data_IF_766003111796
#
_entry.id   IF_766003111796
#
_cell.length_a   1.000
_cell.length_b   1.000
_cell.length_c   1.000
_cell.angle_alpha   90.00
_cell.angle_beta   90.00
_cell.angle_gamma   90.00
#
_symmetry.space_group_name_H-M   'P 1'
#
loop_
_entity.id
_entity.type
_entity.pdbx_description
1 polymer ?
#
# COMPACT_ATOMS: atom_id res chain seq x y z
N UNK A 1 23.69 -4.53 17.41
CA UNK A 1 25.00 -4.70 16.74
C UNK A 1 24.36 -5.27 15.50
N UNK A 2 25.21 -4.47 14.26
CA UNK A 2 24.34 -4.88 12.56
C UNK A 2 24.57 -6.04 12.37
N UNK A 3 23.33 -6.75 11.57
CA UNK A 3 23.74 -7.86 10.81
C UNK A 3 24.90 -7.94 9.91
N UNK A 4 25.82 -9.05 9.49
CA UNK A 4 26.24 -9.03 8.72
C UNK A 4 25.52 -9.07 6.98
N UNK A 5 24.59 -9.24 7.47
CA UNK A 5 23.67 -9.08 6.19
C UNK A 5 23.34 -8.29 5.62
N UNK A 6 22.39 -6.71 6.72
CA UNK A 6 22.37 -5.06 6.26
C UNK A 6 23.86 -4.48 6.29
N UNK A 7 25.18 -5.07 6.54
CA UNK A 7 26.10 -4.36 6.05
C UNK A 7 26.97 -4.67 4.83
N UNK A 8 26.27 -5.89 3.99
CA UNK A 8 26.64 -6.17 2.94
C UNK A 8 25.54 -5.29 2.05
N UNK A 9 24.14 -5.18 2.24
CA UNK A 9 23.48 -4.70 1.70
C UNK A 9 23.04 -3.06 1.83
N UNK A 10 24.40 -2.54 2.71
CA UNK A 10 24.30 -0.98 2.74
C UNK A 10 22.72 -0.61 2.95
N UNK A 11 22.02 -1.28 3.79
CA UNK A 11 20.61 -1.07 4.52
C UNK A 11 21.02 -0.46 5.90
N UNK A 12 20.46 0.93 6.68
CA UNK A 12 20.46 1.16 7.95
C UNK A 12 19.45 1.18 8.52
N UNK A 13 19.16 0.19 9.25
CA UNK A 13 17.74 -0.09 9.61
C UNK A 13 16.84 1.25 10.33
N UNK A 14 18.72 2.06 10.76
CA UNK A 14 17.82 3.38 11.62
C UNK A 14 18.05 4.50 10.24
N UNK A 15 18.03 4.37 9.30
CA UNK A 15 17.78 5.34 8.11
C UNK A 15 16.34 5.36 8.16
N UNK A 16 16.07 6.93 7.81
CA UNK A 16 14.72 7.73 7.65
C UNK A 16 13.86 7.09 6.18
N UNK A 17 14.61 6.63 5.41
CA UNK A 17 14.56 6.40 3.76
C UNK A 17 14.03 5.08 3.79
N UNK A 18 14.76 4.23 4.78
CA UNK A 18 14.58 2.64 4.66
C UNK A 18 13.50 2.34 5.65
N UNK A 19 13.44 2.97 6.75
CA UNK A 19 12.22 3.33 7.49
C UNK A 19 10.96 3.43 6.85
N UNK A 20 10.91 4.49 5.94
CA UNK A 20 9.68 5.01 4.90
C UNK A 20 9.27 3.71 4.34
N UNK A 21 10.47 3.35 3.40
CA UNK A 21 10.09 2.14 2.16
C UNK A 21 9.31 0.97 3.07
N UNK A 22 10.33 0.65 4.62
CA UNK A 22 9.24 -0.61 5.19
C UNK A 22 7.57 -0.53 5.29
N UNK A 23 7.88 0.89 5.92
CA UNK A 23 6.20 1.59 6.53
C UNK A 23 5.12 1.36 4.72
N UNK A 24 5.86 2.39 3.89
CA UNK A 24 5.01 1.75 2.48
C UNK A 24 4.37 0.45 2.10
N UNK A 25 5.60 -0.08 1.86
CA UNK A 25 5.30 -1.71 1.55
C UNK A 25 4.43 -2.39 2.77
N UNK A 26 3.78 -1.76 4.18
CA UNK A 26 3.16 -2.27 5.13
C UNK A 26 2.11 -1.45 4.90
N UNK A 27 1.75 -0.30 4.12
CA UNK A 27 0.60 -0.22 4.18
C UNK A 27 -0.21 -0.56 2.85
N UNK A 28 0.66 -1.20 1.70
CA UNK A 28 0.55 -1.97 0.79
C UNK A 28 -0.63 -2.96 0.72
N UNK A 29 0.39 -3.71 1.98
CA UNK A 29 -0.07 -5.20 2.78
C UNK A 29 -1.22 -5.00 3.54
N UNK A 30 -1.73 -3.92 4.29
CA UNK A 30 -2.85 -4.16 4.92
C UNK A 30 -3.99 -3.67 4.15
N UNK A 31 -3.94 -2.83 2.86
CA UNK A 31 -4.93 -2.66 2.05
C UNK A 31 -6.29 -4.36 1.57
N UNK A 32 -4.83 -5.37 1.22
CA UNK A 32 -5.32 -6.68 0.99
C UNK A 32 -5.65 -7.50 2.36
N UNK A 33 -5.05 -6.88 3.73
CA UNK A 33 -5.44 -7.73 4.72
C UNK A 33 -7.01 -7.43 5.10
N UNK A 34 -7.40 -6.22 4.92
CA UNK A 34 -8.30 -5.59 5.19
C UNK A 34 -9.74 -6.26 4.19
N UNK A 35 -9.35 -6.71 3.16
CA UNK A 35 -10.35 -6.70 1.83
C UNK A 35 -10.38 -8.63 2.39
N UNK A 36 -9.44 -9.45 2.76
CA UNK A 36 -9.69 -10.78 3.23
C UNK A 36 -10.00 -11.33 4.34
N UNK A 37 -10.35 -9.93 5.49
CA UNK A 37 -10.62 -9.95 6.89
C UNK A 37 -12.08 -9.81 6.73
N UNK A 38 -12.82 -8.84 5.60
CA UNK A 38 -14.07 -8.64 5.59
C UNK A 38 -14.43 -10.05 4.68
N UNK A 39 -13.76 -10.44 3.53
CA UNK A 39 -13.97 -11.81 2.92
C UNK A 39 -14.42 -13.24 3.85
N UNK A 40 -13.41 -12.76 5.16
CA UNK A 40 -14.02 -13.98 5.53
C UNK A 40 -15.21 -14.17 6.87
N UNK A 41 -15.64 -12.80 7.11
CA UNK A 41 -17.02 -12.17 7.63
C UNK A 41 -18.12 -12.92 6.75
N UNK A 42 -17.89 -12.65 5.12
CA UNK A 42 -19.48 -12.29 4.77
C UNK A 42 -19.03 -13.96 3.24
N UNK A 43 -18.11 -14.48 2.95
CA UNK A 43 -17.88 -14.86 1.58
C UNK A 43 -16.83 -15.81 2.28
N UNK A 44 -16.99 -16.89 1.33
CA UNK A 44 -15.67 -18.26 0.64
C UNK A 44 -15.31 -17.94 -0.35
N UNK A 45 -13.73 -18.05 -0.38
CA UNK A 45 -12.74 -17.80 -1.23
C UNK A 45 -13.33 -18.49 -2.76
N UNK A 46 -13.87 -19.40 -2.75
CA UNK A 46 -15.33 -19.68 -4.11
C UNK A 46 -15.83 -18.87 -4.89
N UNK A 47 -16.89 -18.19 -3.62
CA UNK A 47 -17.99 -17.52 -3.82
C UNK A 47 -17.18 -16.34 -4.17
N UNK A 48 -16.19 -15.40 -3.73
CA UNK A 48 -14.94 -14.26 -4.41
C UNK A 48 -14.58 -14.73 -5.81
N UNK A 49 -14.36 -15.86 -6.19
CA UNK A 49 -13.81 -16.23 -7.43
C UNK A 49 -14.80 -16.58 -8.02
N UNK A 50 -15.81 -16.88 -8.50
CA UNK A 50 -17.02 -16.67 -9.09
C UNK A 50 -17.61 -15.05 -9.49
N UNK A 51 -17.52 -14.00 -8.38
CA UNK A 51 -17.93 -12.77 -8.57
C UNK A 51 -16.75 -12.21 -9.11
N UNK A 52 -15.32 -12.64 -9.05
CA UNK A 52 -14.21 -12.25 -9.92
C UNK A 52 -14.66 -12.77 -11.16
N UNK A 53 -14.73 -13.85 -11.71
CA UNK A 53 -14.60 -14.05 -12.70
C UNK A 53 -12.98 -15.01 -13.23
N UNK A 54 -12.47 -15.64 -12.15
CA UNK A 54 -11.04 -16.23 -11.53
C UNK A 54 -11.12 -17.73 -10.89
N UNK A 55 -10.29 -18.38 -10.89
CA UNK A 55 -10.16 -19.51 -10.21
C UNK A 55 -10.22 -19.33 -8.35
N UNK A 56 -10.55 -20.13 -8.26
CA UNK A 56 -10.15 -20.27 -6.46
C UNK A 56 -8.87 -20.10 -6.36
N UNK A 57 -8.08 -20.96 -6.74
CA UNK A 57 -6.80 -21.37 -6.52
C UNK A 57 -5.98 -19.82 -7.01
N UNK A 58 -6.31 -18.94 -7.99
CA UNK A 58 -5.94 -17.41 -8.26
C UNK A 58 -6.63 -16.79 -6.95
N UNK A 59 -7.56 -16.75 -6.13
CA UNK A 59 -8.42 -15.89 -4.67
C UNK A 59 -7.30 -16.59 -3.85
N UNK A 60 -6.68 -17.51 -3.63
CA UNK A 60 -5.77 -18.26 -2.95
C UNK A 60 -4.43 -18.21 -2.87
N UNK A 61 -4.16 -17.04 -4.36
CA UNK A 61 -2.59 -16.89 -4.58
C UNK A 61 -2.62 -15.52 -4.07
N UNK A 62 -3.74 -14.92 -4.62
CA UNK A 62 -4.19 -13.03 -4.39
C UNK A 62 -3.81 -13.12 -2.70
N UNK A 63 -4.34 -13.91 -1.81
CA UNK A 63 -4.84 -13.60 -0.63
C UNK A 63 -3.69 -14.05 0.37
N UNK A 64 -2.67 -15.03 -0.54
CA UNK A 64 -1.30 -15.49 0.31
C UNK A 64 -0.05 -14.35 0.62
N UNK A 65 -0.76 -13.38 -0.24
CA UNK A 65 0.04 -11.96 -0.18
C UNK A 65 1.89 -12.70 -1.30
N UNK A 66 1.92 -13.98 -2.47
CA UNK A 66 2.91 -14.57 -2.85
C UNK A 66 3.00 -13.15 -4.15
N UNK A 67 2.23 -12.22 -4.53
CA UNK A 67 2.43 -11.35 -5.19
C UNK A 67 1.80 -10.35 -4.95
N UNK A 68 2.98 -8.91 -4.80
CA UNK A 68 2.03 -7.47 -4.58
C UNK A 68 1.06 -7.42 -6.27
N UNK A 69 0.02 -7.53 -5.27
CA UNK A 69 -1.14 -7.14 -6.17
C UNK A 69 -1.38 -6.11 -6.84
N UNK A 70 -1.50 -5.76 -8.36
CA UNK A 70 -2.08 -4.53 -8.81
C UNK A 70 -3.11 -4.06 -8.33
N UNK A 71 -3.38 -2.54 -7.90
CA UNK A 71 -4.24 -1.76 -7.52
C UNK A 71 -5.87 -2.20 -8.30
N UNK A 72 -5.37 -2.64 -9.74
CA UNK A 72 -6.80 -2.81 -10.32
C UNK A 72 -7.55 -4.57 -10.09
N UNK A 73 -6.40 -5.48 -9.33
CA UNK A 73 -7.23 -6.48 -8.50
C UNK A 73 -7.43 -6.23 -7.33
N UNK A 74 -6.37 -5.36 -6.34
CA UNK A 74 -7.37 -4.58 -4.74
C UNK A 74 -8.80 -4.12 -5.22
N UNK A 75 -9.51 -3.62 -6.44
CA UNK A 75 -10.65 -3.14 -6.97
C UNK A 75 -11.54 -3.94 -7.07
N UNK A 76 -11.18 -4.89 -8.51
CA UNK A 76 -11.96 -5.98 -8.55
C UNK A 76 -12.43 -6.68 -7.04
N UNK A 77 -11.68 -7.13 -6.42
CA UNK A 77 -11.86 -7.64 -4.82
C UNK A 77 -12.45 -7.17 -4.21
N UNK A 78 -12.19 -5.98 -3.55
CA UNK A 78 -13.16 -5.08 -3.14
C UNK A 78 -14.39 -5.02 -3.91
N UNK A 79 -14.92 -5.10 -5.21
CA UNK A 79 -16.41 -5.01 -5.38
C UNK A 79 -16.81 -6.22 -5.34
N UNK A 80 -16.09 -7.01 -5.51
CA UNK A 80 -16.88 -8.62 -4.94
C UNK A 80 -17.12 -8.91 -3.28
N UNK A 81 -16.77 -8.04 -2.83
CA UNK A 81 -16.91 -8.36 -1.35
C UNK A 81 -17.39 -7.13 -1.10
N UNK A 82 -18.06 -6.30 -1.84
CA UNK A 82 -18.21 -5.01 -1.31
C UNK A 82 -17.82 -4.16 -0.43
N UNK A 83 -16.61 -4.31 -0.46
CA UNK A 83 -15.74 -3.22 0.41
C UNK A 83 -15.77 -2.12 -0.42
N UNK A 84 -15.60 -1.14 0.20
CA UNK A 84 -14.62 0.48 -0.69
C UNK A 84 -13.27 0.57 -0.04
N UNK A 85 -12.07 0.61 -0.77
CA UNK A 85 -10.99 1.28 -1.06
C UNK A 85 -10.97 2.54 -1.17
N UNK A 86 -9.94 3.36 0.06
CA UNK A 86 -9.46 4.40 0.00
C UNK A 86 -7.76 4.59 -0.10
N UNK A 87 -7.60 5.22 -0.51
CA UNK A 87 -6.32 6.25 -0.96
C UNK A 87 -5.90 7.54 -0.15
N UNK A 88 -4.44 7.46 1.02
CA UNK A 88 -4.26 8.80 1.36
C UNK A 88 -2.98 9.00 1.67
N UNK A 89 -2.50 9.92 1.21
CA UNK A 89 -1.47 10.31 1.03
C UNK A 89 -0.81 11.41 1.89
N UNK A 90 -0.11 11.32 2.65
CA UNK A 90 0.80 12.68 3.67
C UNK A 90 2.09 12.23 3.95
N UNK A 91 2.45 13.62 4.62
CA UNK A 91 3.92 13.61 4.38
C UNK A 91 4.48 12.71 5.90
N UNK A 92 5.55 11.80 5.16
CA UNK A 92 6.36 11.09 5.97
C UNK A 92 7.02 11.98 7.54
N UNK A 93 6.63 12.41 8.65
CA UNK A 93 7.44 12.63 9.23
C UNK A 93 8.41 12.11 10.20
N UNK A 94 9.31 11.55 9.43
CA UNK A 94 10.75 11.17 10.18
C UNK A 94 11.76 12.32 10.32
N UNK A 95 12.66 11.63 10.69
CA UNK A 95 13.64 13.04 11.06
C UNK A 95 13.97 13.91 9.90
N UNK A 96 14.19 14.86 10.12
CA UNK A 96 14.34 15.98 8.84
C UNK A 96 15.83 15.89 8.58
N UNK A 97 16.56 15.73 8.82
CA UNK A 97 17.97 15.15 8.98
C UNK A 97 18.53 14.45 7.58
N UNK A 98 17.74 13.49 7.45
CA UNK A 98 17.51 13.16 5.87
C UNK A 98 17.12 13.58 5.00
N UNK A 99 16.41 14.76 4.79
CA UNK A 99 15.98 15.52 3.58
C UNK A 99 16.62 17.48 3.44
N UNK A 100 17.95 17.07 3.21
CA UNK A 100 18.37 18.30 3.16
C UNK A 100 19.05 18.59 1.97
N UNK A 101 17.98 18.79 1.44
CA UNK A 101 17.73 19.95 0.15
C UNK A 101 19.06 19.83 -1.28
N UNK A 102 18.07 19.39 -2.35
CA UNK A 102 18.30 20.07 -3.47
C UNK A 102 16.84 21.22 -4.03
N UNK A 103 15.47 20.49 -3.03
CA UNK A 103 14.56 20.94 -3.70
C UNK A 103 13.42 22.29 -3.27
N UNK A 104 14.36 22.94 -1.91
CA UNK A 104 13.49 24.52 -1.36
C UNK A 104 13.44 25.33 -2.70
N UNK A 105 14.38 25.34 -3.66
CA UNK A 105 14.52 26.76 -4.86
C UNK A 105 13.38 26.30 -5.73
N UNK A 106 12.65 25.37 -5.96
CA UNK A 106 11.96 25.08 -7.44
C UNK A 106 10.64 24.73 -7.36
N UNK A 107 9.47 24.96 -5.78
CA UNK A 107 8.50 24.83 -5.71
C UNK A 107 7.71 26.50 -5.27
N UNK A 108 7.97 27.59 -5.73
CA UNK A 108 7.47 28.85 -5.26
C UNK A 108 6.15 29.18 -5.64
N UNK A 109 5.09 28.00 -6.14
CA UNK A 109 4.20 27.96 -6.37
C UNK A 109 3.24 27.20 -5.05
N UNK A 110 2.39 27.34 -4.22
CA UNK A 110 1.80 26.65 -3.68
C UNK A 110 0.73 25.73 -4.34
N UNK A 111 0.62 24.59 -4.30
CA UNK A 111 -0.18 23.30 -4.89
C UNK A 111 -1.67 24.44 -4.24
N UNK A 112 -2.53 24.42 -5.22
CA UNK A 112 -3.45 24.84 -4.54
C UNK A 112 -4.62 24.19 -4.95
N UNK A 113 -5.39 23.19 -4.49
CA UNK A 113 -6.16 22.05 -4.51
C UNK A 113 -7.22 22.72 -5.31
N UNK A 114 -7.79 22.97 -6.28
CA UNK A 114 -8.93 23.21 -7.08
C UNK A 114 -10.48 22.21 -6.05
N UNK A 115 -10.70 22.93 -4.83
CA UNK A 115 -11.55 22.62 -3.87
C UNK A 115 -13.15 23.63 -4.77
N UNK A 116 -13.07 22.96 -5.86
CA UNK A 116 -14.99 23.12 -6.51
C UNK A 116 -15.48 21.81 -6.78
N UNK A 117 -16.06 21.36 -5.66
CA UNK A 117 -17.76 20.96 -5.49
C UNK A 117 -18.43 21.86 -5.80
N UNK A 118 -19.62 21.12 -6.50
CA UNK A 118 -20.91 21.93 -6.54
C UNK A 118 -21.14 22.77 -8.11
N UNK A 119 -22.10 22.84 -8.88
CA UNK A 119 -22.76 21.40 -8.69
C UNK A 119 -23.37 20.94 -10.40
#
# INVERSE_FOLDING_TARGET
MRSQLEELLGIDPTDPLDQLADLLVSEDEKLLDQLVAIRKRTLSQAEVAQRMGISQGAVARIESGSRNPHLSTLRRYAHAVRARVEHRVSPFEGPVSAFIEPYANTFEKPFQPNLERSS
#
